data_IF_519327511876
#
_entry.id   IF_519327511876
#
_cell.length_a   1.000
_cell.length_b   1.000
_cell.length_c   1.000
_cell.angle_alpha   90.00
_cell.angle_beta   90.00
_cell.angle_gamma   90.00
#
_symmetry.space_group_name_H-M   'P 1'
#
loop_
_entity.id
_entity.type
_entity.pdbx_description
1 polymer ?
#
# COMPACT_ATOMS: atom_id res chain seq x y z
N UNK A 1 14.26 -20.82 -6.33
CA UNK A 1 15.42 -20.34 -7.38
C UNK A 1 16.61 -21.20 -7.52
N UNK A 2 17.01 -21.14 -6.20
CA UNK A 2 18.53 -22.28 -6.06
C UNK A 2 18.39 -23.65 -6.57
N UNK A 3 17.36 -24.28 -6.15
CA UNK A 3 16.39 -25.58 -6.76
C UNK A 3 16.72 -25.38 -7.81
N UNK A 4 15.58 -24.55 -8.83
CA UNK A 4 15.74 -24.30 -10.09
C UNK A 4 17.55 -23.80 -10.99
N UNK A 5 18.23 -23.40 -10.41
CA UNK A 5 19.53 -23.06 -10.85
C UNK A 5 20.34 -24.41 -10.72
N UNK A 6 20.34 -25.28 -9.95
CA UNK A 6 20.93 -26.68 -9.69
C UNK A 6 20.48 -27.86 -10.67
N UNK A 7 19.09 -27.38 -10.79
CA UNK A 7 18.62 -28.68 -11.39
C UNK A 7 18.91 -28.45 -13.24
N UNK A 8 19.06 -27.27 -13.52
CA UNK A 8 19.79 -26.86 -15.09
C UNK A 8 21.19 -26.76 -14.90
N UNK A 9 22.30 -27.17 -13.78
CA UNK A 9 23.04 -26.84 -13.87
C UNK A 9 23.86 -25.28 -14.25
N UNK A 10 22.94 -24.93 -13.64
CA UNK A 10 23.20 -22.96 -13.84
C UNK A 10 24.46 -22.92 -12.98
N UNK A 11 25.22 -22.83 -12.27
CA UNK A 11 25.96 -22.86 -11.39
C UNK A 11 26.70 -21.58 -11.09
N UNK A 12 27.27 -20.87 -12.51
CA UNK A 12 27.26 -19.41 -12.90
C UNK A 12 26.64 -18.66 -12.58
N UNK A 13 25.22 -18.88 -13.05
CA UNK A 13 23.57 -17.64 -12.67
C UNK A 13 23.41 -17.84 -11.01
N UNK A 14 24.11 -18.67 -10.74
CA UNK A 14 23.37 -18.80 -9.50
C UNK A 14 24.52 -18.04 -8.18
N UNK A 15 25.52 -18.17 -9.09
CA UNK A 15 26.89 -17.17 -8.13
C UNK A 15 26.52 -15.81 -8.25
N UNK A 16 26.31 -15.71 -9.20
CA UNK A 16 26.22 -13.74 -9.70
C UNK A 16 24.93 -13.17 -9.31
N UNK A 17 23.47 -14.18 -8.90
CA UNK A 17 22.35 -14.37 -8.50
C UNK A 17 22.66 -14.27 -6.49
N UNK A 18 23.41 -14.71 -6.46
CA UNK A 18 23.47 -14.71 -4.85
C UNK A 18 24.81 -13.77 -4.64
N UNK A 19 25.89 -13.14 -5.13
CA UNK A 19 26.51 -12.22 -5.11
C UNK A 19 25.71 -10.79 -5.19
N UNK A 20 24.91 -10.45 -6.14
CA UNK A 20 24.12 -9.03 -6.61
C UNK A 20 22.85 -9.12 -5.59
N UNK A 21 22.28 -10.09 -5.66
CA UNK A 21 20.46 -10.26 -5.00
C UNK A 21 20.37 -11.12 -3.34
N UNK A 22 20.82 -12.49 -3.77
CA UNK A 22 20.22 -13.61 -2.44
C UNK A 22 21.24 -13.08 -0.89
N UNK A 23 22.48 -12.71 -1.51
CA UNK A 23 23.60 -12.30 -0.22
C UNK A 23 22.98 -11.49 0.92
N UNK A 24 23.06 -11.74 2.11
CA UNK A 24 22.07 -10.81 3.23
C UNK A 24 22.38 -9.45 3.07
N UNK A 25 23.43 -9.53 3.11
CA UNK A 25 24.48 -7.98 3.18
C UNK A 25 23.63 -7.35 2.03
N UNK A 26 23.40 -7.72 0.39
CA UNK A 26 22.53 -7.77 -0.75
C UNK A 26 21.10 -7.29 -0.22
N UNK A 27 20.78 -8.25 0.45
CA UNK A 27 19.20 -8.62 0.75
C UNK A 27 18.60 -7.21 1.22
N UNK A 28 19.29 -6.73 2.27
CA UNK A 28 19.05 -5.70 2.99
C UNK A 28 18.65 -4.32 1.32
N UNK A 29 19.46 -4.37 0.64
CA UNK A 29 19.67 -3.24 0.13
C UNK A 29 18.11 -3.23 -1.18
N UNK A 30 18.02 -4.24 -1.67
CA UNK A 30 16.83 -4.47 -2.38
C UNK A 30 15.13 -5.45 -1.67
N UNK A 31 15.46 -5.85 -0.68
CA UNK A 31 14.18 -6.39 -0.18
C UNK A 31 13.64 -5.32 0.76
N UNK A 32 14.40 -4.07 1.25
CA UNK A 32 13.44 -3.43 1.86
C UNK A 32 13.08 -1.70 0.94
N UNK A 33 12.30 -0.99 1.61
CA UNK A 33 12.46 0.34 1.63
C UNK A 33 13.82 0.96 1.77
N UNK A 34 13.86 2.28 0.81
CA UNK A 34 14.55 3.12 1.22
C UNK A 34 14.77 3.41 3.03
N UNK A 35 13.66 3.25 3.74
CA UNK A 35 13.61 3.70 4.72
C UNK A 35 13.23 2.09 5.66
N UNK A 36 14.56 1.90 6.42
CA UNK A 36 13.87 0.48 7.53
C UNK A 36 12.92 0.77 8.31
N UNK A 37 12.73 1.87 8.32
CA UNK A 37 11.37 2.01 9.89
C UNK A 37 10.21 1.95 9.40
N UNK A 38 9.55 2.61 7.69
CA UNK A 38 8.93 2.39 7.40
C UNK A 38 8.38 1.13 6.05
N UNK A 39 6.81 0.92 6.74
CA UNK A 39 6.47 0.24 5.71
C UNK A 39 5.52 0.92 4.77
N UNK A 40 6.25 0.24 3.40
CA UNK A 40 5.41 0.40 1.80
C UNK A 40 4.51 0.94 2.43
N UNK A 41 3.45 1.89 1.30
CA UNK A 41 1.95 2.39 1.69
C UNK A 41 1.21 1.19 0.21
N UNK A 42 2.18 1.20 -0.89
CA UNK A 42 1.87 0.71 -1.96
C UNK A 42 2.77 -0.86 -2.10
N UNK A 43 2.09 -1.90 -2.40
CA UNK A 43 2.92 -3.10 -3.37
C UNK A 43 3.24 -2.85 -4.40
N UNK A 44 4.58 -2.04 -4.99
CA UNK A 44 4.95 -1.80 -6.12
C UNK A 44 5.16 -2.77 -6.95
N UNK A 45 4.81 -4.08 -7.14
CA UNK A 45 5.57 -4.97 -7.93
C UNK A 45 4.91 -5.65 -8.56
N UNK A 46 3.35 -5.08 -9.50
CA UNK A 46 3.01 -5.87 -10.55
C UNK A 46 2.12 -5.38 -11.21
N UNK A 47 1.22 -4.31 -10.75
CA UNK A 47 0.44 -3.35 -11.77
C UNK A 47 0.97 -2.12 -11.90
N UNK A 48 2.21 -1.96 -11.44
CA UNK A 48 3.38 -0.69 -12.29
C UNK A 48 3.89 -1.27 -13.34
N UNK A 49 4.12 -2.21 -12.85
CA UNK A 49 5.60 -3.34 -13.95
C UNK A 49 4.36 -3.79 -15.17
N UNK A 50 3.43 -4.22 -14.48
CA UNK A 50 2.28 -4.63 -16.48
C UNK A 50 1.74 -3.46 -16.92
N UNK A 51 1.74 -2.26 -16.39
CA UNK A 51 1.42 -0.83 -17.04
C UNK A 51 2.47 -0.25 -17.58
N UNK A 52 4.02 -0.40 -17.21
CA UNK A 52 5.22 -0.26 -18.34
C UNK A 52 5.29 -1.25 -18.95
N UNK A 53 4.91 -2.71 -18.66
CA UNK A 53 4.38 -3.42 -20.09
C UNK A 53 3.97 -3.70 -21.20
N UNK A 54 2.72 -3.43 -20.79
CA UNK A 54 1.93 -2.88 -21.84
C UNK A 54 2.54 -1.30 -22.34
N UNK A 55 3.24 -0.52 -21.83
CA UNK A 55 3.29 0.75 -22.88
C UNK A 55 5.18 0.76 -23.18
N UNK A 56 5.79 0.16 -22.63
CA UNK A 56 6.89 0.18 -22.88
C UNK A 56 7.35 -0.94 -24.18
N UNK A 57 6.68 -2.13 -24.07
CA UNK A 57 6.55 -3.17 -25.25
C UNK A 57 6.33 -2.29 -26.81
N UNK A 58 5.38 -1.41 -26.61
CA UNK A 58 5.14 -0.61 -27.53
C UNK A 58 6.17 0.48 -28.36
N UNK A 59 6.97 1.08 -27.01
CA UNK A 59 7.54 2.04 -27.18
C UNK A 59 9.13 2.03 -27.16
N UNK A 60 9.19 0.17 -26.96
CA UNK A 60 11.00 0.11 -26.97
C UNK A 60 11.05 -0.51 -28.24
N UNK A 61 10.55 -0.76 -29.04
CA UNK A 61 10.58 -0.93 -30.66
C UNK A 61 10.62 0.13 -31.64
N UNK A 62 10.66 1.49 -31.28
CA UNK A 62 10.38 2.48 -31.99
C UNK A 62 11.96 3.70 -31.11
N UNK A 63 11.92 3.55 -29.91
CA UNK A 63 13.12 4.45 -28.95
C UNK A 63 13.69 4.03 -28.12
N UNK A 64 15.10 3.82 -29.04
CA UNK A 64 16.40 3.66 -28.35
C UNK A 64 17.22 4.70 -27.31
N UNK A 65 16.38 5.76 -26.89
CA UNK A 65 17.04 6.65 -25.95
C UNK A 65 16.15 7.16 -24.97
N UNK A 66 16.62 7.32 -23.84
CA UNK A 66 16.14 7.42 -22.85
C UNK A 66 15.24 9.20 -22.78
N UNK A 67 16.07 9.71 -23.23
CA UNK A 67 15.54 11.19 -23.77
C UNK A 67 13.63 11.06 -24.47
N UNK A 68 13.45 10.41 -25.32
CA UNK A 68 12.62 9.60 -25.98
C UNK A 68 11.67 9.22 -24.80
N UNK A 69 12.59 8.72 -24.34
CA UNK A 69 11.05 7.62 -22.82
C UNK A 69 10.77 9.19 -22.32
N UNK A 70 11.44 9.83 -21.98
CA UNK A 70 11.15 10.82 -20.67
C UNK A 70 10.16 11.70 -21.55
N UNK A 71 10.25 12.05 -22.76
CA UNK A 71 9.30 12.81 -23.55
C UNK A 71 8.31 13.04 -23.27
N UNK A 72 7.94 11.34 -24.25
CA UNK A 72 6.32 10.08 -24.07
C UNK A 72 5.84 10.28 -22.51
N UNK A 73 6.82 10.59 -21.81
CA UNK A 73 6.07 10.40 -20.25
C UNK A 73 5.73 11.89 -20.25
N UNK A 74 6.26 12.70 -20.27
CA UNK A 74 5.81 14.24 -20.13
C UNK A 74 4.70 14.71 -21.02
N UNK A 75 4.63 14.24 -22.60
CA UNK A 75 4.05 14.70 -23.26
C UNK A 75 2.26 13.72 -22.97
N UNK A 76 2.36 12.57 -23.14
CA UNK A 76 1.25 11.35 -23.38
C UNK A 76 0.65 10.82 -21.82
N UNK A 77 1.87 10.73 -21.06
CA UNK A 77 1.20 9.86 -20.00
C UNK A 77 1.38 10.40 -18.83
N UNK A 78 1.94 11.91 -18.40
CA UNK A 78 1.66 12.86 -16.98
C UNK A 78 0.23 13.42 -17.54
N UNK A 79 -0.40 14.00 -18.68
CA UNK A 79 -1.81 15.02 -18.96
C UNK A 79 -2.92 14.12 -18.69
N UNK A 80 -2.61 12.52 -19.55
CA UNK A 80 -3.09 11.81 -19.13
C UNK A 80 -3.84 11.44 -17.86
N UNK A 81 -2.67 11.17 -17.00
CA UNK A 81 -2.65 10.88 -15.64
C UNK A 81 -3.14 12.00 -14.74
N UNK A 82 -3.10 13.45 -14.85
CA UNK A 82 -3.20 14.74 -14.72
C UNK A 82 -4.74 14.89 -14.59
N UNK A 83 -5.37 14.19 -16.06
CA UNK A 83 -7.06 14.70 -15.89
C UNK A 83 -7.64 13.69 -15.33
N UNK A 84 -7.01 12.51 -15.36
CA UNK A 84 -7.59 11.79 -14.20
C UNK A 84 -7.60 12.14 -12.68
N UNK A 85 -6.54 12.23 -12.32
CA UNK A 85 -6.57 12.87 -10.99
C UNK A 85 -7.19 13.98 -10.68
N UNK A 86 -7.40 14.96 -11.29
CA UNK A 86 -8.33 16.25 -11.24
C UNK A 86 -9.96 15.30 -11.04
N UNK A 87 -10.25 14.36 -11.34
CA UNK A 87 -11.58 13.68 -10.61
C UNK A 87 -11.30 13.87 -9.32
N UNK A 88 -10.49 13.57 -8.38
CA UNK A 88 -10.50 13.44 -6.97
C UNK A 88 -10.24 14.88 -6.31
N UNK A 89 -9.96 16.06 -7.19
CA UNK A 89 -9.95 17.43 -6.99
C UNK A 89 -11.31 18.29 -6.06
N UNK A 90 -11.68 19.19 -4.80
CA UNK A 90 -12.79 19.80 -4.50
C UNK A 90 -13.13 20.14 -5.20
N UNK A 91 -12.71 20.89 -6.31
CA UNK A 91 -13.42 21.96 -6.96
C UNK A 91 -14.38 21.22 -8.42
N UNK A 92 -13.96 19.77 -8.57
CA UNK A 92 -14.16 18.89 -9.81
C UNK A 92 -15.44 18.75 -9.46
N UNK A 93 -16.36 19.31 -10.11
CA UNK A 93 -18.10 19.09 -10.02
C UNK A 93 -18.41 19.73 -8.66
N UNK A 94 -18.59 21.00 -8.29
CA UNK A 94 -19.31 21.56 -7.00
C UNK A 94 -20.34 20.96 -5.88
N UNK A 95 -21.25 20.27 -7.17
CA UNK A 95 -22.67 19.65 -6.96
C UNK A 95 -22.75 18.08 -6.41
N UNK A 96 -21.29 17.68 -6.71
CA UNK A 96 -21.54 16.00 -6.46
C UNK A 96 -20.51 15.89 -5.18
N UNK A 97 -20.89 14.77 -4.55
CA UNK A 97 -20.35 14.64 -3.20
C UNK A 97 -18.92 14.06 -3.85
N UNK A 98 -17.71 14.73 -3.20
CA UNK A 98 -16.38 14.09 -3.30
C UNK A 98 -16.31 12.49 -4.05
N UNK A 99 -15.56 11.70 -4.77
CA UNK A 99 -15.46 10.67 -4.96
C UNK A 99 -14.19 10.32 -4.23
N UNK A 100 -14.14 9.15 -3.78
CA UNK A 100 -13.78 8.09 -3.30
C UNK A 100 -12.40 7.40 -4.07
N UNK A 101 -11.19 7.53 -3.88
CA UNK A 101 -9.96 6.98 -4.30
C UNK A 101 -10.20 5.81 -4.42
N UNK A 102 -9.32 5.33 -5.71
CA UNK A 102 -9.40 3.58 -5.69
C UNK A 102 -9.37 2.97 -4.26
N UNK A 103 -8.36 3.31 -3.78
CA UNK A 103 -7.37 2.94 -2.40
C UNK A 103 -8.55 3.50 -0.96
N UNK A 104 -9.34 4.29 -1.48
CA UNK A 104 -10.28 4.46 -0.24
C UNK A 104 -11.47 3.73 -0.65
N UNK A 105 -11.93 3.13 -1.84
CA UNK A 105 -13.22 2.30 -2.25
C UNK A 105 -12.91 0.90 -1.87
N UNK A 106 -11.39 0.20 -1.96
CA UNK A 106 -11.02 -1.34 -1.58
C UNK A 106 -10.88 -1.53 -0.09
N UNK A 107 -10.54 -0.03 0.42
CA UNK A 107 -10.41 -0.18 1.98
C UNK A 107 -11.54 -0.12 2.26
N UNK A 108 -12.74 0.82 2.09
CA UNK A 108 -14.26 0.72 2.70
C UNK A 108 -14.93 -0.75 2.10
N UNK A 109 -14.57 -1.66 0.94
CA UNK A 109 -14.99 -2.79 0.48
C UNK A 109 -14.72 -3.75 1.75
N UNK A 110 -13.27 -3.38 2.17
CA UNK A 110 -12.87 -4.69 3.15
C UNK A 110 -12.80 -4.66 4.43
N UNK A 111 -13.25 -3.22 4.88
CA UNK A 111 -13.98 -3.07 6.33
C UNK A 111 -15.10 -3.55 6.43
N UNK A 112 -15.87 -3.07 5.58
CA UNK A 112 -17.14 -3.95 5.63
C UNK A 112 -17.51 -4.86 5.75
N UNK A 113 -16.87 -5.82 4.57
CA UNK A 113 -16.60 -7.16 4.84
C UNK A 113 -15.98 -8.18 6.17
N UNK A 114 -15.00 -7.41 6.57
CA UNK A 114 -14.12 -7.47 8.14
C UNK A 114 -15.52 -7.30 9.33
N UNK A 115 -16.04 -6.05 9.02
CA UNK A 115 -17.20 -5.35 10.49
C UNK A 115 -18.35 -7.07 10.50
N UNK A 116 -18.71 -7.45 9.17
CA UNK A 116 -20.02 -8.46 9.33
C UNK A 116 -19.27 -9.87 9.24
N UNK A 117 -18.20 -10.23 9.76
CA UNK A 117 -17.79 -11.42 9.77
C UNK A 117 -17.84 -11.84 11.69
N UNK A 118 -18.64 -12.95 11.72
CA UNK A 118 -18.46 -13.56 13.21
C UNK A 118 -16.97 -13.96 13.89
N UNK A 119 -16.81 -13.37 15.19
CA UNK A 119 -15.69 -13.68 15.79
C UNK A 119 -15.73 -15.25 16.25
N UNK A 120 -14.66 -15.63 15.60
CA UNK A 120 -14.22 -17.14 16.69
C UNK A 120 -14.18 -16.97 18.28
N UNK A 121 -13.95 -18.24 18.39
CA UNK A 121 -13.92 -18.84 20.07
C UNK A 121 -12.75 -18.43 20.19
N UNK A 122 -11.48 -18.39 19.85
CA UNK A 122 -10.25 -17.73 20.30
C UNK A 122 -10.16 -16.56 20.48
N UNK A 123 -9.60 -15.82 21.93
CA UNK A 123 -9.68 -14.81 21.94
C UNK A 123 -7.98 -14.18 21.61
N UNK A 124 -8.04 -13.01 20.94
CA UNK A 124 -6.89 -12.67 20.62
C UNK A 124 -7.20 -10.91 20.95
N UNK A 125 -5.44 -10.75 21.57
CA UNK A 125 -5.06 -9.23 22.05
C UNK A 125 -5.28 -8.11 20.92
N UNK A 126 -5.83 -7.12 20.76
CA UNK A 126 -5.75 -6.29 20.21
C UNK A 126 -4.95 -5.10 20.50
N UNK A 127 -4.30 -4.38 19.73
CA UNK A 127 -4.17 -3.18 20.47
C UNK A 127 -4.48 -2.03 19.27
N UNK A 128 -5.08 -0.94 20.03
CA UNK A 128 -6.05 0.04 18.96
C UNK A 128 -4.55 1.46 18.68
N UNK A 129 -3.78 1.54 19.79
CA UNK A 129 -2.97 2.55 19.98
C UNK A 129 -1.74 2.24 19.08
N UNK A 130 -1.43 0.81 18.81
CA UNK A 130 -0.39 0.86 18.05
C UNK A 130 -1.02 0.11 16.36
N UNK A 131 -2.28 -0.10 16.03
CA UNK A 131 -3.34 -0.55 15.52
C UNK A 131 -2.92 -2.32 15.12
N UNK A 132 -2.55 -2.65 16.26
CA UNK A 132 -2.01 -4.37 16.03
C UNK A 132 -2.93 -5.42 16.63
N UNK A 133 -2.94 -6.29 16.12
CA UNK A 133 -3.33 -7.68 16.37
C UNK A 133 -2.53 -8.86 16.20
N UNK A 134 -2.97 -9.55 17.37
CA UNK A 134 -2.19 -11.37 17.43
C UNK A 134 -2.21 -12.22 16.89
N UNK A 135 -3.71 -12.02 16.07
CA UNK A 135 -4.56 -13.05 14.90
C UNK A 135 -3.67 -13.57 14.38
N UNK A 136 -2.50 -12.91 13.34
CA UNK A 136 -1.97 -13.04 12.19
C UNK A 136 -2.31 -13.00 11.00
N UNK A 137 -3.90 -12.40 11.20
CA UNK A 137 -3.90 -12.71 9.84
C UNK A 137 -3.91 -10.78 9.23
N UNK A 138 -3.07 -10.00 9.98
CA UNK A 138 -3.44 -8.53 9.46
C UNK A 138 -2.52 -8.44 8.62
N UNK A 139 -1.56 -9.06 8.27
CA UNK A 139 -0.40 -9.31 7.65
C UNK A 139 -0.39 -9.33 5.98
N UNK A 140 -1.21 -10.31 6.45
CA UNK A 140 -2.04 -10.76 4.85
C UNK A 140 -3.01 -10.12 4.33
N UNK A 141 -3.60 -8.64 4.71
CA UNK A 141 -4.38 -8.00 4.18
C UNK A 141 -4.12 -6.62 3.79
N UNK A 142 -3.84 -6.68 2.16
CA UNK A 142 -3.05 -5.15 2.09
C UNK A 142 -3.65 -3.78 2.45
N UNK A 143 -4.68 -3.63 2.98
CA UNK A 143 -4.89 -2.39 4.24
C UNK A 143 -4.58 -2.71 6.01
N UNK A 144 -4.17 -3.89 6.17
CA UNK A 144 -3.49 -4.09 7.61
C UNK A 144 -4.54 -4.04 8.26
N UNK A 145 -5.85 -4.78 8.39
CA UNK A 145 -7.04 -4.77 8.53
C UNK A 145 -7.33 -6.68 9.40
N UNK A 146 -7.69 -7.09 10.53
CA UNK A 146 -8.37 -7.77 10.60
C UNK A 146 -9.63 -8.15 11.18
N UNK A 147 -10.83 -8.78 11.31
CA UNK A 147 -11.70 -8.89 11.83
C UNK A 147 -12.22 -8.48 13.49
N UNK A 148 -10.92 -8.50 14.04
CA UNK A 148 -10.78 -8.49 15.21
C UNK A 148 -10.71 -6.52 15.61
N UNK A 149 -9.61 -6.60 14.92
CA UNK A 149 -9.17 -4.67 15.13
C UNK A 149 -10.42 -3.88 14.22
N UNK A 150 -11.47 -4.35 13.12
CA UNK A 150 -12.44 -3.63 12.66
C UNK A 150 -13.50 -3.54 13.66
N UNK A 151 -13.46 -4.66 14.42
CA UNK A 151 -14.93 -4.73 15.66
C UNK A 151 -14.41 -4.65 17.20
N UNK A 152 -13.60 -4.19 17.40
CA UNK A 152 -12.66 -3.33 18.72
C UNK A 152 -13.30 -1.90 18.69
N UNK A 153 -13.27 -1.59 17.42
CA UNK A 153 -13.98 0.19 17.21
C UNK A 153 -15.49 0.44 16.80
N UNK A 154 -15.78 0.94 17.46
CA UNK A 154 -17.25 1.48 17.00
C UNK A 154 -17.67 2.11 15.26
N UNK A 155 -18.99 1.59 14.22
CA UNK A 155 -19.08 1.52 13.23
C UNK A 155 -18.35 3.53 13.07
N UNK A 156 -17.50 3.61 12.38
CA UNK A 156 -17.13 4.79 11.72
C UNK A 156 -18.33 5.85 11.03
N UNK A 157 -18.17 7.01 11.17
CA UNK A 157 -19.12 7.41 10.26
C UNK A 157 -19.07 7.46 8.85
N UNK A 158 -19.48 7.47 7.85
CA UNK A 158 -19.52 7.78 6.25
C UNK A 158 -18.01 8.64 6.40
N UNK A 159 -17.76 9.52 6.90
CA UNK A 159 -16.57 10.43 6.63
C UNK A 159 -14.83 9.97 7.04
N UNK A 160 -15.22 9.15 7.82
CA UNK A 160 -13.59 8.77 8.06
C UNK A 160 -13.38 7.74 6.88
N UNK A 161 -14.07 7.18 5.86
CA UNK A 161 -13.77 6.73 4.48
C UNK A 161 -13.28 8.03 4.03
N UNK A 162 -13.83 8.82 3.66
CA UNK A 162 -13.09 9.86 2.87
C UNK A 162 -11.97 10.44 3.09
N UNK A 163 -11.48 10.56 4.50
CA UNK A 163 -10.19 11.31 5.43
C UNK A 163 -9.36 10.09 5.48
N UNK A 164 -9.29 8.87 5.36
CA UNK A 164 -8.87 7.72 5.65
C UNK A 164 -7.28 7.52 5.02
N UNK A 165 -6.01 7.91 5.34
CA UNK A 165 -4.78 7.38 4.96
C UNK A 165 -3.99 6.29 5.74
N UNK A 166 -3.43 5.26 5.63
CA UNK A 166 -2.48 4.48 5.90
C UNK A 166 -1.25 5.17 6.31
N UNK A 167 -0.25 5.01 6.86
CA UNK A 167 0.78 5.41 7.98
C UNK A 167 1.96 4.35 7.31
N UNK A 168 2.78 4.98 7.41
CA UNK A 168 3.98 3.85 7.12
C UNK A 168 4.51 3.58 8.41
N UNK A 169 4.23 4.26 9.82
CA UNK A 169 4.44 3.78 10.97
C UNK A 169 3.39 3.54 11.74
N UNK A 170 3.42 3.02 12.96
CA UNK A 170 2.29 2.68 13.93
C UNK A 170 2.21 4.18 14.58
N UNK A 171 0.40 4.31 14.73
CA UNK A 171 -0.42 3.05 14.23
C UNK A 171 -0.86 3.58 13.07
N UNK A 172 -0.90 2.36 12.38
CA UNK A 172 -1.21 2.30 10.52
C UNK A 172 -2.02 3.53 10.00
N UNK A 173 -3.46 3.52 11.51
CA UNK A 173 -4.48 4.35 11.01
C UNK A 173 -4.75 4.89 12.28
N UNK A 174 -4.32 6.34 12.17
CA UNK A 174 -5.08 7.35 12.87
C UNK A 174 -6.39 7.72 13.05
N UNK A 175 -7.60 8.58 13.64
CA UNK A 175 -8.30 9.18 12.97
C UNK A 175 -9.36 9.11 14.11
N UNK A 176 -9.74 10.49 13.98
CA UNK A 176 -10.29 11.74 15.11
C UNK A 176 -12.16 10.97 15.11
N UNK A 177 -12.55 10.34 13.83
CA UNK A 177 -13.63 9.44 14.31
C UNK A 177 -13.73 7.51 14.28
N UNK A 178 -12.43 7.62 15.06
CA UNK A 178 -12.29 6.14 15.48
C UNK A 178 -12.17 6.27 16.76
N UNK A 179 -13.36 5.52 17.18
CA UNK A 179 -13.57 5.25 19.10
C UNK A 179 -13.61 3.66 19.29
N UNK A 180 -12.52 3.30 20.36
CA UNK A 180 -12.61 1.79 20.58
C UNK A 180 -14.02 1.64 21.64
N UNK A 181 -14.44 0.61 21.35
CA UNK A 181 -15.80 0.38 22.01
C UNK A 181 -15.31 0.24 23.26
N UNK A 182 -14.14 -0.06 23.99
CA UNK A 182 -13.71 -0.13 25.37
C UNK A 182 -13.85 1.36 26.19
N UNK A 183 -14.18 2.47 25.22
CA UNK A 183 -14.20 3.58 25.79
C UNK A 183 -12.75 4.25 26.03
N UNK A 184 -11.32 3.76 26.09
CA UNK A 184 -10.49 4.20 25.98
C UNK A 184 -10.46 5.17 25.22
N UNK A 185 -9.32 6.52 25.08
CA UNK A 185 -9.41 7.24 24.37
C UNK A 185 -7.50 6.66 23.49
N UNK A 186 -8.30 7.08 21.96
CA UNK A 186 -6.69 7.01 21.35
C UNK A 186 -5.89 8.23 21.47
N UNK A 187 -5.27 8.11 21.58
CA UNK A 187 -3.83 9.14 21.74
C UNK A 187 -3.35 9.30 19.97
N UNK A 188 -3.68 9.90 19.35
CA UNK A 188 -3.37 10.33 18.36
C UNK A 188 -1.99 10.96 18.44
N UNK A 189 -0.94 9.76 17.98
CA UNK A 189 0.45 10.19 18.52
C UNK A 189 1.43 10.68 17.06
N UNK A 190 1.32 12.04 17.01
CA UNK A 190 1.40 12.92 15.83
C UNK A 190 2.94 12.82 15.05
N UNK A 191 3.45 11.60 15.73
CA UNK A 191 5.16 11.62 14.69
C UNK A 191 4.81 10.39 13.87
N UNK A 192 5.82 10.78 12.70
CA UNK A 192 6.12 10.37 11.18
C UNK A 192 5.04 10.38 10.06
N UNK A 193 5.03 11.20 9.28
CA UNK A 193 4.90 12.18 8.42
C UNK A 193 3.76 11.35 7.48
N UNK A 194 2.54 12.17 7.26
CA UNK A 194 1.51 11.88 6.61
C UNK A 194 2.17 12.47 5.29
N UNK A 195 3.24 12.78 5.00
CA UNK A 195 3.76 13.31 3.56
C UNK A 195 3.48 12.29 2.28
N UNK A 196 2.93 13.58 1.34
CA UNK A 196 2.32 12.57 -0.04
C UNK A 196 3.07 11.84 -0.68
N UNK A 197 4.52 11.73 0.14
CA UNK A 197 5.41 10.59 -0.74
C UNK A 197 6.41 11.67 -1.77
N UNK A 198 6.57 12.75 -1.52
CA UNK A 198 7.96 14.06 -2.00
C UNK A 198 8.82 13.92 -0.93
N UNK A 199 8.83 12.87 -0.14
CA UNK A 199 10.80 13.02 0.28
C UNK A 199 11.54 11.12 -0.07
#
# INVERSE_FOLDING_TARGET
MYQFCFQRGLREVWGYMWMAWYCPQKYRLWARSSEPSFIGRWRTTMSVENFWRTKLFSILFILASISSFTYLIAVEVLPYTEAKMQIFEADFRPGRAKMLTPYRKAFKKGWKTLAARPLGTQGYVTNLSTWTCSCGQQKYNAFLLCKHLVQAVLPPDPDFFREVVRRRVTPFYSHRLLHPKDGSELHVVNSGSVSDGDD
#
